data_IF_503372265355
#
_entry.id   IF_503372265355
#
_cell.length_a   1.000
_cell.length_b   1.000
_cell.length_c   1.000
_cell.angle_alpha   90.00
_cell.angle_beta   90.00
_cell.angle_gamma   90.00
#
_symmetry.space_group_name_H-M   'P 1'
#
loop_
_entity.id
_entity.type
_entity.pdbx_description
1 polymer ?
#
# COMPACT_ATOMS: atom_id res chain seq x y z
N UNK A 1 31.10 25.39 -22.36
CA UNK A 1 30.21 25.72 -21.48
C UNK A 1 29.34 25.05 -21.90
N UNK A 2 28.77 23.17 -21.65
CA UNK A 2 28.40 23.05 -20.22
C UNK A 2 28.64 20.93 -20.26
N UNK A 3 28.52 21.14 -18.87
CA UNK A 3 28.95 19.84 -18.37
C UNK A 3 28.33 18.63 -18.89
N UNK A 4 29.10 17.60 -19.49
CA UNK A 4 28.17 16.13 -19.66
C UNK A 4 28.32 15.35 -18.03
N UNK A 5 26.28 15.23 -17.33
CA UNK A 5 27.29 14.63 -16.56
C UNK A 5 27.21 13.21 -16.17
N UNK A 6 28.29 12.62 -15.70
CA UNK A 6 28.32 11.30 -15.40
C UNK A 6 27.77 10.39 -14.26
N UNK A 7 26.36 9.71 -14.81
CA UNK A 7 25.45 8.80 -14.39
C UNK A 7 26.61 7.54 -13.90
N UNK A 8 26.77 8.14 -12.89
CA UNK A 8 27.74 6.16 -11.97
C UNK A 8 26.33 5.39 -12.20
N UNK A 9 26.68 4.26 -13.08
CA UNK A 9 25.87 3.44 -13.20
C UNK A 9 26.77 2.53 -11.73
N UNK A 10 25.51 1.59 -10.54
CA UNK A 10 26.26 1.61 -9.27
C UNK A 10 26.09 0.18 -9.72
N UNK A 11 27.21 -0.18 -10.15
CA UNK A 11 27.56 -1.94 -10.18
C UNK A 11 27.62 -2.60 -8.85
N UNK A 12 26.82 -3.56 -8.71
CA UNK A 12 26.46 -4.07 -7.06
C UNK A 12 27.08 -5.35 -7.29
N UNK A 13 28.46 -5.58 -6.80
CA UNK A 13 29.16 -7.05 -6.91
C UNK A 13 27.74 -8.28 -6.38
N UNK A 14 27.48 -9.15 -6.87
CA UNK A 14 26.48 -9.92 -6.49
C UNK A 14 26.96 -11.12 -6.32
N UNK A 15 27.88 -11.65 -5.45
CA UNK A 15 28.41 -12.68 -4.90
C UNK A 15 27.39 -13.23 -3.58
N UNK A 16 26.74 -14.25 -4.05
CA UNK A 16 26.25 -14.45 -2.64
C UNK A 16 26.80 -15.28 -1.70
N UNK A 17 27.13 -14.22 -0.78
CA UNK A 17 27.54 -15.23 0.45
C UNK A 17 26.08 -16.01 0.73
N UNK A 18 26.38 -17.31 1.25
CA UNK A 18 25.96 -18.10 1.66
C UNK A 18 25.25 -17.66 2.84
N UNK A 19 23.58 -17.22 2.82
CA UNK A 19 22.71 -16.72 3.99
C UNK A 19 22.03 -17.45 4.84
N UNK A 20 22.60 -17.58 5.64
CA UNK A 20 21.49 -18.26 7.15
C UNK A 20 20.46 -17.98 6.68
N UNK A 21 19.64 -18.97 6.45
CA UNK A 21 18.07 -19.00 6.28
C UNK A 21 17.32 -18.57 7.29
N UNK A 22 16.55 -17.82 7.59
CA UNK A 22 16.08 -17.78 9.18
C UNK A 22 14.77 -19.22 9.09
N UNK A 23 15.13 -19.71 10.80
CA UNK A 23 14.38 -20.70 11.04
C UNK A 23 12.17 -20.19 10.88
N UNK A 24 11.47 -21.15 10.56
CA UNK A 24 10.16 -20.79 10.76
C UNK A 24 9.77 -20.28 11.92
N UNK A 25 10.24 -20.25 12.65
CA UNK A 25 10.18 -20.30 14.59
C UNK A 25 10.06 -18.35 14.12
N UNK A 26 11.75 -17.92 13.92
CA UNK A 26 12.00 -16.63 13.23
C UNK A 26 11.38 -15.81 12.38
N UNK A 27 11.08 -16.64 11.69
CA UNK A 27 9.89 -15.87 10.55
C UNK A 27 8.83 -15.29 11.07
N UNK A 28 7.99 -16.44 12.23
CA UNK A 28 6.88 -16.20 12.98
C UNK A 28 6.96 -15.45 14.14
N UNK A 29 7.98 -14.89 14.80
CA UNK A 29 8.33 -13.96 15.57
C UNK A 29 8.51 -12.91 14.82
N UNK A 30 9.06 -12.61 13.85
CA UNK A 30 9.33 -11.15 12.99
C UNK A 30 7.69 -10.50 12.41
N UNK A 31 7.06 -12.21 12.04
CA UNK A 31 5.36 -11.29 11.91
C UNK A 31 4.91 -10.99 12.86
N UNK A 32 4.90 -11.40 14.11
CA UNK A 32 4.14 -11.21 15.40
C UNK A 32 4.46 -9.97 15.82
N UNK A 33 5.95 -9.51 15.67
CA UNK A 33 6.59 -7.90 15.54
C UNK A 33 5.59 -6.65 15.52
N UNK A 34 5.57 -7.04 13.90
CA UNK A 34 5.24 -6.27 12.71
C UNK A 34 3.65 -5.71 13.28
N UNK A 35 2.76 -6.99 13.13
CA UNK A 35 1.98 -7.01 13.83
C UNK A 35 1.42 -6.53 15.18
N UNK A 36 2.32 -6.53 16.10
CA UNK A 36 2.40 -5.57 17.20
C UNK A 36 2.55 -3.83 17.39
N UNK A 37 3.32 -3.57 15.88
CA UNK A 37 4.65 -2.39 15.14
C UNK A 37 2.53 -1.57 14.84
N UNK A 38 1.98 -2.40 14.06
CA UNK A 38 0.95 -2.33 12.94
C UNK A 38 -0.48 -1.74 13.80
N UNK A 39 -0.56 -1.88 15.38
CA UNK A 39 -1.66 -1.58 16.40
C UNK A 39 -1.49 0.13 16.65
N UNK A 40 -0.23 0.63 16.40
CA UNK A 40 0.08 1.85 16.67
C UNK A 40 -0.73 3.06 16.10
N UNK A 41 -0.79 4.25 16.84
CA UNK A 41 -2.05 5.10 15.69
C UNK A 41 -1.36 5.60 14.53
N UNK A 42 -1.82 5.99 13.61
CA UNK A 42 -1.19 6.65 12.54
C UNK A 42 -2.74 7.52 12.23
N UNK A 43 -2.33 8.61 11.78
CA UNK A 43 -3.03 9.86 11.58
C UNK A 43 -3.71 9.57 10.17
N UNK A 44 -4.63 9.97 9.67
CA UNK A 44 -5.44 9.99 8.32
C UNK A 44 -4.55 10.56 7.60
N UNK A 45 -4.24 10.00 6.38
CA UNK A 45 -3.88 10.78 4.98
C UNK A 45 -5.21 11.66 4.68
N UNK A 46 -5.23 13.38 4.48
CA UNK A 46 -5.83 14.03 3.53
C UNK A 46 -6.53 13.52 2.23
N UNK A 47 -5.29 12.71 1.74
CA UNK A 47 -5.79 12.10 0.34
C UNK A 47 -6.78 10.73 0.16
N UNK A 48 -6.78 10.21 1.27
CA UNK A 48 -7.25 9.32 1.37
C UNK A 48 -7.04 7.93 2.02
N UNK A 49 -7.51 6.35 1.67
CA UNK A 49 -6.84 5.57 2.38
C UNK A 49 -7.60 4.44 1.26
N UNK A 50 -6.76 3.17 0.91
CA UNK A 50 -6.67 2.45 0.34
C UNK A 50 -6.84 1.20 1.31
N UNK A 51 -8.03 0.18 -0.10
CA UNK A 51 -8.40 -1.19 1.01
C UNK A 51 -7.51 -1.82 -0.75
N UNK A 52 -6.67 -2.71 -0.52
CA UNK A 52 -5.88 -3.51 -1.12
C UNK A 52 -6.73 -5.45 -0.82
N UNK A 53 -6.91 -5.74 -2.66
CA UNK A 53 -7.04 -7.16 -2.71
C UNK A 53 -6.22 -8.01 -3.69
N UNK A 54 -6.20 -9.41 -3.36
CA UNK A 54 -5.71 -10.13 -3.97
C UNK A 54 -6.62 -11.23 -5.42
N UNK A 55 -6.52 -10.39 -6.61
CA UNK A 55 -7.48 -11.32 -7.62
C UNK A 55 -6.91 -11.92 -8.23
N UNK A 56 -6.79 -13.57 -7.48
CA UNK A 56 -5.63 -14.19 -7.66
C UNK A 56 -5.92 -15.07 -9.05
N UNK A 57 -7.83 -14.78 -9.86
CA UNK A 57 -8.10 -15.30 -11.39
C UNK A 57 -7.73 -14.44 -12.19
N UNK A 58 -7.32 -13.01 -11.85
CA UNK A 58 -7.38 -12.30 -12.99
C UNK A 58 -5.38 -12.51 -13.06
N UNK A 59 -4.18 -12.87 -11.75
CA UNK A 59 -3.16 -12.43 -11.48
C UNK A 59 -3.09 -11.30 -11.29
N UNK A 60 -3.86 -10.43 -10.39
CA UNK A 60 -3.63 -9.04 -10.24
C UNK A 60 -3.75 -8.77 -8.95
N UNK A 61 -3.08 -7.54 -7.84
CA UNK A 61 -3.23 -6.56 -7.42
C UNK A 61 -3.99 -5.57 -7.56
N UNK A 62 -5.35 -5.22 -6.52
CA UNK A 62 -5.83 -4.05 -6.72
C UNK A 62 -6.11 -3.32 -5.69
N UNK A 63 -5.88 -2.31 -5.69
CA UNK A 63 -5.73 -1.37 -4.54
C UNK A 63 -6.85 0.28 -4.90
N UNK A 64 -7.89 -0.46 -4.32
CA UNK A 64 -9.23 1.00 -4.20
C UNK A 64 -8.74 1.54 -3.25
N UNK A 65 -9.14 3.25 -3.87
CA UNK A 65 -8.72 4.58 -3.51
C UNK A 65 -10.20 4.67 -2.89
N UNK A 66 -10.11 5.66 -1.48
CA UNK A 66 -11.65 6.43 -0.64
C UNK A 66 -11.21 7.97 -0.57
N UNK A 67 -12.00 8.45 -0.33
CA UNK A 67 -11.58 10.03 0.15
C UNK A 67 -11.82 9.74 1.11
N UNK A 68 -11.07 10.85 2.51
CA UNK A 68 -11.19 10.78 3.53
C UNK A 68 -12.33 12.29 3.50
N UNK A 69 -13.38 12.32 3.00
CA UNK A 69 -13.74 13.68 3.49
C UNK A 69 -14.22 13.89 4.85
N UNK A 70 -13.40 14.80 5.35
CA UNK A 70 -13.67 14.99 7.06
C UNK A 70 -14.48 16.20 7.12
N UNK A 71 -15.36 15.99 7.88
CA UNK A 71 -16.61 17.13 8.19
C UNK A 71 -15.57 17.91 9.66
N UNK A 72 -16.25 19.21 9.64
CA UNK A 72 -16.20 20.58 10.29
C UNK A 72 -15.43 19.97 11.91
N UNK A 73 -15.95 18.27 12.29
CA UNK A 73 -15.35 18.13 13.83
C UNK A 73 -14.64 17.18 13.58
N UNK A 74 -14.00 16.62 12.54
CA UNK A 74 -12.48 16.01 12.38
C UNK A 74 -13.11 14.26 11.82
N UNK A 75 -14.16 14.55 11.54
CA UNK A 75 -14.56 12.92 11.52
C UNK A 75 -15.05 12.24 10.02
N UNK A 76 -14.55 11.25 9.47
CA UNK A 76 -14.80 11.23 8.14
C UNK A 76 -16.49 10.53 8.18
N UNK A 77 -16.75 11.62 6.72
CA UNK A 77 -18.10 11.67 5.94
C UNK A 77 -17.95 11.02 5.22
N UNK A 78 -19.41 10.36 4.58
CA UNK A 78 -19.25 10.01 2.92
C UNK A 78 -19.63 11.41 1.92
N UNK A 79 -19.15 11.46 0.98
CA UNK A 79 -19.06 12.63 0.21
C UNK A 79 -19.83 12.71 -0.68
N UNK A 80 -21.07 11.95 -1.07
CA UNK A 80 -22.75 12.11 -1.62
C UNK A 80 -23.61 12.41 -0.49
N UNK A 81 -23.37 11.98 0.59
CA UNK A 81 -24.58 12.10 2.20
C UNK A 81 -24.18 13.05 2.91
N UNK A 82 -23.03 13.08 3.41
CA UNK A 82 -22.37 14.29 4.11
C UNK A 82 -22.47 13.28 5.50
N UNK A 83 -22.93 12.07 5.41
CA UNK A 83 -22.99 11.30 7.14
C UNK A 83 -21.74 11.00 7.45
N UNK A 84 -21.70 10.90 9.13
CA UNK A 84 -20.50 10.64 9.27
C UNK A 84 -20.21 8.68 9.33
N UNK A 85 -18.99 8.40 8.56
CA UNK A 85 -18.59 6.97 8.15
C UNK A 85 -18.76 6.33 9.51
N UNK A 86 -19.52 5.92 9.88
CA UNK A 86 -19.63 4.84 11.06
C UNK A 86 -19.29 3.16 10.34
N UNK A 87 -18.95 2.27 11.40
CA UNK A 87 -18.33 1.12 10.90
C UNK A 87 -19.97 0.03 10.37
N UNK A 88 -21.12 0.67 10.63
CA UNK A 88 -22.38 0.10 11.08
C UNK A 88 -23.53 0.87 9.69
N UNK A 89 -22.96 1.77 8.77
CA UNK A 89 -23.78 2.04 7.39
C UNK A 89 -23.28 1.25 6.58
N UNK A 90 -24.54 0.69 5.92
CA UNK A 90 -24.48 -0.60 5.36
C UNK A 90 -24.56 -0.45 3.98
N UNK A 91 -24.24 0.51 3.49
CA UNK A 91 -24.01 1.46 2.16
C UNK A 91 -22.65 1.26 1.74
N UNK A 92 -22.52 0.21 0.90
CA UNK A 92 -21.56 -0.34 0.04
C UNK A 92 -20.46 1.13 -0.80
N UNK A 93 -19.76 1.57 -0.03
CA UNK A 93 -19.38 3.00 -0.69
C UNK A 93 -18.30 2.32 -2.45
N UNK A 94 -18.55 3.32 -3.59
CA UNK A 94 -17.73 3.24 -4.03
C UNK A 94 -16.20 3.65 -4.18
N UNK A 95 -15.23 3.12 -4.61
CA UNK A 95 -13.85 3.82 -4.32
C UNK A 95 -14.04 4.88 -5.59
N UNK A 96 -13.27 6.23 -5.31
CA UNK A 96 -12.56 7.21 -5.72
C UNK A 96 -12.10 6.51 -7.31
N UNK A 97 -11.05 5.75 -7.20
CA UNK A 97 -10.71 5.10 -7.78
C UNK A 97 -9.71 4.14 -8.09
N UNK A 98 -10.05 3.13 -9.10
CA UNK A 98 -9.28 1.38 -8.43
C UNK A 98 -8.14 1.17 -9.33
N UNK A 99 -7.08 1.14 -8.85
CA UNK A 99 -5.88 0.80 -9.96
C UNK A 99 -5.79 -0.77 -9.87
N UNK A 100 -5.11 -1.50 -10.57
CA UNK A 100 -4.79 -2.35 -11.09
C UNK A 100 -3.24 -3.02 -11.09
N UNK A 101 -2.38 -3.83 -11.09
CA UNK A 101 -1.67 -4.17 -11.36
C UNK A 101 -1.23 -5.85 -10.93
N UNK A 102 0.23 -6.28 -11.77
CA UNK A 102 0.90 -7.81 -11.49
C UNK A 102 1.93 -7.62 -10.12
N UNK A 103 2.30 -6.64 -10.16
CA UNK A 103 3.16 -6.26 -9.13
C UNK A 103 3.13 -4.79 -8.28
N UNK A 104 3.51 -4.99 -7.22
CA UNK A 104 3.68 -4.42 -6.38
C UNK A 104 4.64 -3.04 -7.15
N UNK A 105 5.19 -2.92 -7.39
CA UNK A 105 5.47 -2.00 -8.40
C UNK A 105 4.86 -1.50 -9.66
N UNK A 106 4.28 -1.81 -10.52
CA UNK A 106 3.69 -1.46 -11.28
C UNK A 106 2.32 -0.63 -10.54
N UNK A 107 2.13 -1.03 -9.59
CA UNK A 107 0.88 0.19 -8.93
C UNK A 107 1.50 0.93 -8.14
N UNK A 108 2.95 1.18 -7.77
CA UNK A 108 3.66 2.04 -7.34
C UNK A 108 3.79 3.13 -8.40
N UNK A 109 4.34 2.19 -9.25
CA UNK A 109 4.41 3.96 -10.87
C UNK A 109 2.64 4.09 -10.93
N UNK A 110 1.77 3.53 -11.21
CA UNK A 110 0.32 4.16 -11.14
C UNK A 110 0.55 5.39 -9.93
N UNK A 111 0.37 5.29 -8.89
CA UNK A 111 -0.06 6.04 -7.54
C UNK A 111 0.97 7.05 -7.89
N UNK A 112 2.37 7.13 -8.32
CA UNK A 112 3.19 8.07 -7.93
C UNK A 112 3.90 8.85 -9.28
N UNK A 113 4.19 8.20 -10.13
CA UNK A 113 4.40 8.89 -11.35
C UNK A 113 2.79 9.40 -12.54
N UNK A 114 1.93 8.85 -11.61
CA UNK A 114 0.52 8.99 -12.61
C UNK A 114 0.08 11.20 -12.37
N UNK A 115 -1.25 10.84 -13.09
CA UNK A 115 -1.44 12.67 -12.79
C UNK A 115 -1.95 12.99 -11.47
N UNK A 116 -1.55 14.34 -11.76
CA UNK A 116 -2.16 15.00 -9.70
C UNK A 116 -3.59 14.62 -10.42
N UNK A 117 -4.65 14.77 -8.99
CA UNK A 117 -3.53 15.26 -7.97
C UNK A 117 -3.40 13.56 -7.02
N UNK A 118 -1.97 13.31 -6.36
CA UNK A 118 -1.75 12.14 -5.94
C UNK A 118 -2.42 11.60 -5.15
N UNK A 119 -2.97 10.32 -5.32
CA UNK A 119 -4.22 9.72 -4.27
C UNK A 119 -3.24 9.65 -2.79
N UNK A 120 -2.01 9.62 -2.39
CA UNK A 120 -1.78 9.55 -1.27
C UNK A 120 -0.93 10.81 -1.16
N UNK A 121 -0.71 11.35 -0.22
CA UNK A 121 -0.42 12.67 0.26
C UNK A 121 0.82 13.15 1.43
N UNK A 122 0.74 11.42 2.53
CA UNK A 122 1.79 11.43 3.86
C UNK A 122 3.22 10.64 3.18
N UNK A 123 3.89 10.78 4.04
CA UNK A 123 5.17 9.55 3.70
C UNK A 123 4.84 8.63 4.67
N UNK A 124 4.34 8.38 5.14
CA UNK A 124 4.07 7.37 6.13
C UNK A 124 3.22 6.52 5.67
N UNK A 125 2.04 7.21 5.30
CA UNK A 125 0.92 6.66 4.52
C UNK A 125 1.44 5.58 3.22
N UNK A 126 2.40 6.73 2.46
CA UNK A 126 3.28 6.26 0.96
C UNK A 126 4.46 4.43 1.36
N UNK A 127 4.73 5.14 2.63
CA UNK A 127 5.61 3.35 3.18
C UNK A 127 4.52 2.50 3.39
N UNK A 128 3.74 2.83 4.50
CA UNK A 128 2.82 1.95 4.53
C UNK A 128 2.10 0.62 3.13
N UNK A 129 1.16 2.04 2.70
CA UNK A 129 1.28 1.46 1.47
C UNK A 129 1.94 0.40 0.11
N UNK A 130 3.46 1.13 0.20
CA UNK A 130 4.22 -0.09 -0.31
C UNK A 130 4.53 -1.15 0.66
N UNK A 131 4.44 -1.21 1.73
CA UNK A 131 4.75 -2.59 2.36
C UNK A 131 3.32 -3.42 2.00
N UNK A 132 2.32 -2.85 2.31
CA UNK A 132 0.93 -3.93 1.57
C UNK A 132 1.19 -4.21 0.31
N UNK A 133 1.41 -3.45 -0.61
CA UNK A 133 1.49 -3.77 -2.28
C UNK A 133 2.45 -5.13 -2.45
N UNK A 134 3.52 -5.05 -1.37
CA UNK A 134 4.82 -6.04 -1.28
C UNK A 134 4.20 -7.37 -1.06
N UNK A 135 3.57 -7.51 0.58
CA UNK A 135 2.83 -8.64 1.15
C UNK A 135 1.86 -8.82 -0.46
N UNK A 136 0.88 -8.37 -0.67
CA UNK A 136 -0.24 -8.47 -1.89
C UNK A 136 0.58 -9.18 -2.96
N UNK A 137 1.67 -8.77 -3.11
CA UNK A 137 2.12 -9.41 -4.10
C UNK A 137 2.88 -10.65 -4.07
N UNK A 138 3.03 -10.96 -2.95
CA UNK A 138 3.85 -12.03 -2.33
C UNK A 138 3.03 -12.94 -1.87
N UNK A 139 1.91 -12.44 -1.67
CA UNK A 139 0.49 -13.45 -1.33
C UNK A 139 0.24 -14.05 -2.72
N UNK A 140 0.05 -12.71 -3.84
CA UNK A 140 -0.46 -13.25 -5.30
C UNK A 140 0.43 -14.75 -6.05
N UNK A 141 1.82 -14.51 -5.63
CA UNK A 141 3.21 -15.67 -6.15
C UNK A 141 3.00 -16.70 -5.55
N UNK A 142 2.67 -16.25 -4.46
CA UNK A 142 2.68 -18.06 -3.44
C UNK A 142 1.56 -18.55 -3.38
N UNK A 143 0.02 -17.95 -4.04
CA UNK A 143 -0.95 -18.94 -3.54
C UNK A 143 -1.70 -18.41 -2.27
N UNK A 144 -1.22 -17.98 -1.44
CA UNK A 144 -1.73 -17.62 -0.28
C UNK A 144 -2.66 -16.79 0.16
N UNK A 145 -3.28 -16.54 1.62
CA UNK A 145 -4.65 -15.96 1.13
C UNK A 145 -3.62 -14.14 1.99
N UNK A 146 -3.77 -13.11 1.30
CA UNK A 146 -3.85 -11.96 2.04
C UNK A 146 -4.80 -11.27 2.57
N UNK A 147 -4.51 -10.47 3.64
CA UNK A 147 -4.76 -10.14 5.05
C UNK A 147 -4.19 -8.79 4.81
N UNK A 148 -4.79 -7.84 5.03
CA UNK A 148 -4.15 -6.40 4.96
C UNK A 148 -3.81 -5.89 6.66
N UNK A 149 -2.89 -5.58 6.95
CA UNK A 149 -2.76 -5.10 8.62
C UNK A 149 -3.76 -4.25 8.84
#
# INVERSE_FOLDING_TARGET
MACASDRKVIQRSNSPRAAECLSDADVTALAQYDDQLSQRFISLDPAGYFLIRVDAEAGEIVAEHYNNNIDARGRAVDPASGEVLSCHSNSQRAPSVTFRGRSAKELGIQLTEGKRPYPVSRLDHAFYLGRELQKAEACLISGRCYNQD
#
